data_IF_320461233439
#
_entry.id   IF_320461233439
#
_cell.length_a   1.000
_cell.length_b   1.000
_cell.length_c   1.000
_cell.angle_alpha   90.00
_cell.angle_beta   90.00
_cell.angle_gamma   90.00
#
_symmetry.space_group_name_H-M   'P 1'
#
loop_
_entity.id
_entity.type
_entity.pdbx_description
1 polymer ?
#
# COMPACT_ATOMS: atom_id res chain seq x y z
N UNK A 1 -24.10 -13.90 -32.08
CA UNK A 1 -25.50 -13.94 -33.18
C UNK A 1 -26.38 -12.79 -32.09
N UNK A 2 -26.69 -11.23 -32.81
CA UNK A 2 -27.28 -10.76 -32.56
C UNK A 2 -29.38 -10.84 -31.76
N UNK A 3 -29.13 -12.03 -32.34
CA UNK A 3 -30.56 -12.65 -31.48
C UNK A 3 -30.09 -13.16 -29.90
N UNK A 4 -29.28 -13.17 -29.43
CA UNK A 4 -29.25 -13.88 -28.36
C UNK A 4 -29.16 -13.26 -26.93
N UNK A 5 -28.82 -11.34 -26.87
CA UNK A 5 -28.45 -10.46 -26.76
C UNK A 5 -27.42 -10.51 -26.55
N UNK A 6 -26.69 -9.23 -27.08
CA UNK A 6 -25.12 -9.40 -27.10
C UNK A 6 -24.38 -8.79 -26.25
N UNK A 7 -24.76 -8.87 -24.84
CA UNK A 7 -23.66 -9.23 -23.76
C UNK A 7 -22.52 -9.52 -23.35
N UNK A 8 -21.13 -8.49 -23.15
CA UNK A 8 -20.42 -9.70 -22.44
C UNK A 8 -20.30 -10.08 -21.66
N UNK A 9 -19.44 -11.15 -21.34
CA UNK A 9 -19.28 -11.64 -20.16
C UNK A 9 -19.39 -11.14 -18.86
N UNK A 10 -18.15 -9.78 -19.02
CA UNK A 10 -18.19 -8.79 -17.95
C UNK A 10 -19.32 -8.18 -17.85
N UNK A 11 -20.42 -8.41 -18.28
CA UNK A 11 -21.95 -7.65 -17.79
C UNK A 11 -22.79 -8.43 -16.94
N UNK A 12 -22.46 -10.07 -17.16
CA UNK A 12 -23.07 -10.73 -15.78
C UNK A 12 -22.17 -10.90 -14.61
N UNK A 13 -21.02 -10.17 -14.65
CA UNK A 13 -20.24 -9.65 -13.07
C UNK A 13 -20.68 -8.95 -12.28
N UNK A 14 -20.30 -9.15 -11.07
CA UNK A 14 -20.79 -8.65 -10.11
C UNK A 14 -20.45 -6.76 -10.20
N UNK A 15 -21.22 -5.93 -11.01
CA UNK A 15 -20.84 -4.52 -10.78
C UNK A 15 -20.46 -3.64 -9.89
N UNK A 16 -20.75 -4.32 -8.72
CA UNK A 16 -20.07 -3.83 -7.38
C UNK A 16 -19.86 -4.34 -6.61
N UNK A 17 -18.79 -4.32 -6.18
CA UNK A 17 -17.52 -5.51 -5.36
C UNK A 17 -17.89 -4.55 -3.98
N UNK A 18 -18.70 -4.24 -3.43
CA UNK A 18 -18.51 -3.40 -2.11
C UNK A 18 -19.46 -4.44 -0.59
N UNK A 19 -17.97 -4.80 -0.12
CA UNK A 19 -18.20 -5.29 1.32
C UNK A 19 -18.99 -4.27 2.06
N UNK A 20 -20.81 -4.87 2.79
CA UNK A 20 -21.00 -3.85 3.55
C UNK A 20 -20.71 -3.20 4.85
N UNK A 21 -20.45 -4.77 5.34
CA UNK A 21 -19.27 -4.58 6.81
C UNK A 21 -18.19 -5.44 6.69
N UNK A 22 -17.04 -4.95 7.18
CA UNK A 22 -15.64 -5.66 6.99
C UNK A 22 -16.20 -7.10 8.04
N UNK A 23 -14.83 -7.78 7.52
CA UNK A 23 -15.02 -8.93 8.60
C UNK A 23 -14.59 -9.23 10.00
N UNK A 24 -13.90 -7.88 10.34
CA UNK A 24 -13.54 -7.99 11.61
C UNK A 24 -14.25 -6.81 12.75
N UNK A 25 -15.83 -6.16 11.69
CA UNK A 25 -16.43 -5.65 12.47
C UNK A 25 -16.78 -6.36 13.29
N UNK A 26 -17.69 -5.82 14.80
CA UNK A 26 -17.86 -6.51 15.87
C UNK A 26 -19.62 -6.58 15.60
N UNK A 27 -20.04 -7.72 15.49
CA UNK A 27 -21.40 -7.91 15.38
C UNK A 27 -22.00 -6.97 16.63
N UNK A 28 -23.16 -6.26 16.52
CA UNK A 28 -23.80 -5.64 17.95
C UNK A 28 -24.59 -6.44 18.61
N UNK A 29 -25.41 -7.33 18.07
CA UNK A 29 -25.69 -8.51 18.74
C UNK A 29 -25.69 -9.65 19.62
N UNK A 30 -24.12 -9.80 19.67
CA UNK A 30 -23.55 -11.06 20.33
C UNK A 30 -22.15 -10.33 20.66
N UNK A 31 -21.83 -9.79 20.18
CA UNK A 31 -19.96 -9.21 20.65
C UNK A 31 -19.32 -9.43 20.02
N UNK A 32 -19.10 -10.44 18.94
CA UNK A 32 -18.31 -11.42 17.96
C UNK A 32 -18.06 -10.75 17.13
N UNK A 33 -16.88 -10.83 15.94
CA UNK A 33 -16.50 -10.39 15.08
C UNK A 33 -17.58 -11.15 14.04
N UNK A 34 -17.71 -10.76 12.55
CA UNK A 34 -18.24 -11.98 11.26
C UNK A 34 -17.09 -12.78 10.63
N UNK A 35 -15.94 -12.70 11.01
CA UNK A 35 -14.98 -13.08 10.72
C UNK A 35 -14.84 -14.33 11.80
N UNK A 36 -15.04 -15.92 11.55
CA UNK A 36 -14.92 -16.90 12.80
C UNK A 36 -13.39 -16.68 12.93
N UNK A 37 -11.93 -16.35 12.31
CA UNK A 37 -11.14 -16.19 12.54
C UNK A 37 -10.18 -16.24 14.31
N UNK A 38 -11.53 -14.92 14.36
CA UNK A 38 -11.29 -13.77 15.61
C UNK A 38 -12.47 -14.88 16.60
N UNK A 39 -12.39 -15.24 16.27
CA UNK A 39 -13.78 -15.68 17.28
C UNK A 39 -12.76 -16.33 18.34
N UNK A 40 -13.11 -16.42 19.80
CA UNK A 40 -12.14 -16.85 20.77
C UNK A 40 -11.32 -18.47 21.51
N UNK A 41 -12.66 -18.74 20.62
CA UNK A 41 -12.22 -20.69 20.23
C UNK A 41 -11.33 -21.06 19.70
N UNK A 42 -11.78 -20.02 18.20
CA UNK A 42 -10.42 -20.37 17.14
C UNK A 42 -9.56 -19.78 16.82
N UNK A 43 -9.10 -18.86 17.93
CA UNK A 43 -8.21 -18.30 18.28
C UNK A 43 -7.52 -18.79 19.33
N UNK A 44 -8.20 -19.52 20.06
CA UNK A 44 -7.13 -20.96 21.00
C UNK A 44 -7.12 -21.92 20.97
N UNK A 45 -7.56 -22.23 19.75
CA UNK A 45 -7.00 -23.45 19.02
C UNK A 45 -6.11 -23.27 18.13
N UNK A 46 -5.75 -22.13 17.85
CA UNK A 46 -4.33 -21.44 16.68
C UNK A 46 -3.04 -21.74 17.92
N UNK A 47 -3.24 -22.28 19.48
CA UNK A 47 -2.35 -21.86 20.27
C UNK A 47 -1.89 -23.27 20.25
N UNK A 48 -0.70 -23.43 19.53
CA UNK A 48 -0.21 -24.89 19.82
C UNK A 48 1.55 -24.84 20.10
N UNK A 49 1.58 -26.18 20.82
CA UNK A 49 3.05 -26.36 21.63
C UNK A 49 4.24 -25.06 20.62
N UNK A 50 3.86 -25.00 19.42
CA UNK A 50 5.57 -24.14 18.37
C UNK A 50 5.34 -22.75 18.93
N UNK A 51 3.67 -22.12 18.40
CA UNK A 51 3.37 -20.91 19.14
C UNK A 51 3.43 -20.50 20.21
N UNK A 52 3.86 -21.33 21.74
CA UNK A 52 3.63 -20.95 22.74
C UNK A 52 5.27 -20.85 23.27
N UNK A 53 6.05 -21.94 22.29
CA UNK A 53 7.97 -22.13 22.79
C UNK A 53 8.29 -20.36 21.67
N UNK A 54 7.75 -20.29 20.53
CA UNK A 54 8.04 -19.12 19.88
C UNK A 54 7.62 -17.81 20.51
N UNK A 55 6.47 -17.73 21.29
CA UNK A 55 6.19 -16.61 22.05
C UNK A 55 7.02 -16.16 23.50
N UNK A 56 7.47 -17.21 23.75
CA UNK A 56 7.98 -17.38 25.42
C UNK A 56 9.56 -17.16 24.87
N UNK A 57 9.96 -17.21 23.66
CA UNK A 57 11.16 -17.20 23.21
C UNK A 57 11.62 -15.92 22.87
N UNK A 58 10.39 -14.93 22.68
CA UNK A 58 10.50 -13.85 21.96
C UNK A 58 10.09 -12.59 22.32
N UNK A 59 9.13 -12.98 23.90
CA UNK A 59 8.97 -11.95 24.39
C UNK A 59 7.50 -11.56 24.04
N UNK A 60 6.38 -12.39 23.05
CA UNK A 60 5.59 -11.74 22.58
C UNK A 60 4.35 -13.02 22.16
N UNK A 61 2.94 -11.77 21.92
CA UNK A 61 1.85 -12.93 21.50
C UNK A 61 2.06 -13.57 20.63
N UNK A 62 2.44 -12.77 19.37
CA UNK A 62 2.57 -13.51 17.84
C UNK A 62 3.31 -12.56 17.63
N UNK A 63 4.10 -13.25 15.87
CA UNK A 63 4.89 -12.43 15.37
C UNK A 63 4.74 -11.04 14.85
N UNK A 64 3.48 -10.31 14.63
CA UNK A 64 3.40 -9.04 14.87
C UNK A 64 3.06 -8.08 16.18
N UNK A 65 3.02 -8.83 16.95
CA UNK A 65 3.36 -7.86 18.67
C UNK A 65 5.03 -7.95 18.51
N UNK A 66 5.48 -9.16 17.81
CA UNK A 66 7.00 -8.97 18.39
C UNK A 66 7.56 -7.63 17.31
N UNK A 67 6.99 -7.54 15.90
CA UNK A 67 7.28 -6.64 15.06
C UNK A 67 7.46 -5.03 15.40
N UNK A 68 6.17 -5.08 16.36
CA UNK A 68 5.51 -3.46 16.26
C UNK A 68 6.46 -3.57 17.97
N UNK A 69 7.00 -4.43 19.25
CA UNK A 69 7.59 -4.26 20.30
C UNK A 69 8.82 -3.78 19.69
N UNK A 70 9.58 -4.39 18.70
CA UNK A 70 10.82 -4.24 18.26
C UNK A 70 11.28 -3.10 17.10
N UNK A 71 9.88 -1.91 16.53
CA UNK A 71 10.01 -1.13 16.31
C UNK A 71 11.04 -1.98 14.62
N UNK A 72 10.48 -2.89 14.24
CA UNK A 72 10.62 -3.13 13.03
C UNK A 72 9.29 -3.06 12.04
N UNK A 73 8.40 -3.06 12.44
CA UNK A 73 6.88 -2.60 11.84
C UNK A 73 6.01 -1.51 12.32
N UNK A 74 5.68 -1.03 11.53
CA UNK A 74 4.63 -0.28 12.15
C UNK A 74 3.35 -0.08 11.56
N UNK A 75 1.62 -0.03 12.20
CA UNK A 75 0.75 -0.06 11.75
C UNK A 75 0.11 1.01 10.96
N UNK A 76 -0.22 0.70 9.35
CA UNK A 76 -0.70 1.87 8.55
C UNK A 76 -1.97 1.44 8.37
N UNK A 77 -2.99 2.58 9.06
CA UNK A 77 -4.32 2.17 8.84
C UNK A 77 -4.45 2.36 7.31
N UNK A 78 -5.49 1.61 7.32
CA UNK A 78 -6.55 1.72 5.64
C UNK A 78 -7.54 2.86 5.90
N UNK A 79 -7.18 3.75 5.00
CA UNK A 79 -8.35 5.12 4.94
C UNK A 79 -8.42 4.79 3.78
N UNK A 80 -9.49 5.44 3.49
CA UNK A 80 -10.09 6.17 1.77
C UNK A 80 -10.50 7.55 1.75
N UNK A 81 -9.55 7.96 0.98
CA UNK A 81 -9.09 9.51 0.43
C UNK A 81 -9.03 9.55 -0.98
N UNK A 82 -9.94 10.36 -1.62
CA UNK A 82 -10.05 10.64 -2.76
C UNK A 82 -9.10 11.58 -3.21
N UNK A 83 -8.07 11.11 -4.17
CA UNK A 83 -6.78 11.64 -4.44
C UNK A 83 -7.32 13.31 -5.90
N UNK A 84 -7.18 14.14 -5.63
CA UNK A 84 -7.18 14.92 -6.63
C UNK A 84 -6.13 14.45 -8.06
N UNK A 85 -6.58 14.42 -9.37
CA UNK A 85 -6.09 13.85 -10.76
C UNK A 85 -5.19 14.88 -10.77
N UNK A 86 -4.34 14.35 -11.68
CA UNK A 86 -2.54 15.67 -12.48
C UNK A 86 -3.79 16.31 -13.13
N UNK A 87 -3.43 17.61 -13.40
CA UNK A 87 -3.61 18.00 -14.50
C UNK A 87 -2.84 17.78 -15.40
N UNK A 88 -3.27 18.35 -16.30
CA UNK A 88 -2.36 18.63 -17.77
C UNK A 88 -0.69 18.61 -17.68
N UNK A 89 -0.20 19.65 -16.99
CA UNK A 89 1.24 20.23 -16.89
C UNK A 89 1.90 19.37 -16.25
N UNK A 90 1.08 18.84 -14.56
CA UNK A 90 2.10 17.56 -13.92
C UNK A 90 1.75 16.47 -14.74
N UNK A 91 0.73 15.70 -15.53
CA UNK A 91 0.57 14.96 -16.00
C UNK A 91 1.99 14.80 -17.91
N UNK A 92 1.70 15.72 -18.24
CA UNK A 92 2.79 16.17 -18.96
C UNK A 92 4.37 16.26 -18.69
N UNK A 93 4.65 17.14 -17.12
CA UNK A 93 5.83 16.53 -16.44
C UNK A 93 6.14 15.11 -16.49
N UNK A 94 5.65 14.26 -15.47
CA UNK A 94 5.50 13.31 -15.18
C UNK A 94 5.85 12.31 -16.44
N UNK A 95 4.86 12.83 -17.42
CA UNK A 95 5.55 11.65 -18.85
C UNK A 95 6.81 11.69 -19.79
N UNK A 96 7.35 13.03 -18.60
CA UNK A 96 8.49 12.98 -19.52
C UNK A 96 9.64 12.66 -18.43
N UNK A 97 9.85 13.01 -17.22
CA UNK A 97 10.10 11.92 -16.02
C UNK A 97 10.59 10.49 -16.10
N UNK A 98 9.04 9.71 -16.35
CA UNK A 98 8.60 8.38 -16.37
C UNK A 98 9.92 7.61 -16.32
N UNK A 99 9.76 7.65 -18.07
CA UNK A 99 11.02 6.87 -19.14
C UNK A 99 12.40 6.89 -18.48
N UNK A 100 12.53 8.14 -17.80
CA UNK A 100 14.16 8.57 -17.84
C UNK A 100 14.65 7.73 -16.54
N UNK A 101 13.00 7.58 -15.34
CA UNK A 101 13.49 7.17 -14.25
C UNK A 101 13.75 5.72 -14.13
N UNK A 102 12.94 5.04 -15.14
CA UNK A 102 12.78 3.91 -15.33
C UNK A 102 14.18 3.62 -15.61
N UNK A 103 14.26 3.87 -17.10
CA UNK A 103 15.96 3.44 -17.56
C UNK A 103 16.88 3.81 -17.06
N UNK A 104 17.21 4.83 -16.23
CA UNK A 104 18.03 4.79 -15.15
C UNK A 104 18.41 3.73 -14.37
N UNK A 105 17.45 3.52 -13.34
CA UNK A 105 17.21 2.64 -12.56
C UNK A 105 17.84 0.97 -12.75
N UNK A 106 16.93 0.82 -14.50
CA UNK A 106 17.64 -0.41 -14.89
C UNK A 106 19.18 -0.65 -14.92
N UNK A 107 19.78 0.41 -15.67
CA UNK A 107 21.03 1.24 -15.84
C UNK A 107 22.03 0.63 -14.24
N UNK A 108 21.62 1.32 -13.72
CA UNK A 108 21.71 1.16 -12.06
C UNK A 108 21.86 -0.05 -11.51
N UNK A 109 21.10 -0.63 -11.73
CA UNK A 109 20.87 -2.34 -11.18
C UNK A 109 22.12 -3.03 -11.80
N UNK A 110 22.17 -2.94 -12.95
CA UNK A 110 23.51 -3.53 -13.89
C UNK A 110 24.76 -2.90 -14.16
N UNK A 111 24.82 -1.93 -13.04
CA UNK A 111 26.18 -1.08 -12.72
C UNK A 111 27.45 -2.29 -12.53
N UNK A 112 28.61 -1.94 -13.02
CA UNK A 112 29.91 -2.86 -13.13
C UNK A 112 30.46 -2.72 -11.56
N UNK A 113 30.56 -1.19 -10.76
CA UNK A 113 30.89 -1.24 -10.07
C UNK A 113 29.83 0.41 -9.34
N UNK A 114 30.50 0.99 -8.39
CA UNK A 114 30.28 2.22 -7.68
C UNK A 114 29.90 3.43 -8.48
N UNK A 115 31.33 3.52 -8.96
CA UNK A 115 31.48 4.88 -9.87
C UNK A 115 30.44 5.15 -11.10
N UNK A 116 30.60 3.54 -11.17
CA UNK A 116 29.43 3.89 -12.78
C UNK A 116 28.15 3.69 -12.11
N UNK A 117 27.61 3.54 -11.17
CA UNK A 117 26.35 3.87 -10.42
C UNK A 117 25.88 5.65 -9.81
N UNK A 118 27.15 5.95 -9.39
CA UNK A 118 26.59 7.24 -8.89
C UNK A 118 26.69 7.78 -10.54
N UNK A 119 27.62 7.80 -11.23
CA UNK A 119 27.84 8.67 -12.52
C UNK A 119 26.30 8.61 -12.66
N UNK A 120 25.57 7.65 -13.17
CA UNK A 120 24.31 7.64 -13.74
C UNK A 120 23.79 8.01 -12.87
N UNK A 121 23.23 8.30 -11.40
CA UNK A 121 22.20 8.49 -10.52
C UNK A 121 22.67 10.09 -10.60
N UNK A 122 23.53 10.48 -10.81
CA UNK A 122 23.92 12.22 -11.03
C UNK A 122 23.60 12.50 -12.51
N UNK A 123 23.34 11.93 -13.27
CA UNK A 123 23.06 12.49 -14.75
C UNK A 123 21.73 12.42 -15.20
N UNK A 124 21.10 11.64 -13.92
CA UNK A 124 19.82 11.40 -13.70
C UNK A 124 18.95 12.72 -13.11
N UNK A 125 19.48 13.33 -12.33
CA UNK A 125 19.11 14.11 -11.07
C UNK A 125 19.06 15.41 -12.36
N UNK A 126 20.38 15.42 -12.62
CA UNK A 126 20.62 17.05 -13.76
C UNK A 126 19.56 16.84 -14.77
N UNK A 127 19.47 15.32 -15.65
CA UNK A 127 17.75 15.05 -16.28
C UNK A 127 16.41 16.18 -15.75
N UNK A 128 16.63 15.46 -14.76
CA UNK A 128 15.25 15.44 -13.57
C UNK A 128 14.70 16.84 -13.44
N UNK A 129 15.70 17.40 -12.80
CA UNK A 129 15.79 18.71 -12.87
C UNK A 129 15.22 19.48 -14.31
N UNK A 130 16.01 19.57 -15.19
CA UNK A 130 15.65 20.00 -16.41
C UNK A 130 14.28 19.65 -16.74
N UNK A 131 13.38 18.82 -16.18
CA UNK A 131 12.04 18.45 -16.56
C UNK A 131 11.28 19.00 -14.87
N UNK A 132 11.79 19.62 -14.39
CA UNK A 132 10.54 19.86 -13.24
C UNK A 132 10.26 19.31 -12.35
N UNK A 133 11.38 18.34 -12.48
CA UNK A 133 10.83 16.84 -11.47
C UNK A 133 10.90 17.52 -10.08
N UNK A 134 11.31 18.75 -9.45
CA UNK A 134 10.99 19.36 -7.84
C UNK A 134 9.43 19.77 -7.93
N UNK A 135 9.21 20.56 -8.88
CA UNK A 135 7.29 20.99 -8.91
C UNK A 135 6.77 19.50 -8.74
N UNK A 136 7.03 18.41 -9.85
CA UNK A 136 6.16 17.74 -10.05
C UNK A 136 6.36 16.49 -8.28
N UNK A 137 7.25 16.95 -7.65
CA UNK A 137 7.56 16.02 -6.39
C UNK A 137 6.81 16.94 -4.98
N UNK A 138 6.53 18.47 -5.28
CA UNK A 138 5.89 19.03 -4.17
C UNK A 138 3.77 18.92 -4.59
N UNK A 139 3.86 19.22 -6.00
CA UNK A 139 2.86 18.16 -6.48
C UNK A 139 2.08 16.93 -5.26
N UNK A 140 3.06 15.76 -5.34
CA UNK A 140 2.31 14.96 -5.25
C UNK A 140 2.52 15.10 -4.11
N UNK A 141 3.53 15.88 -2.85
CA UNK A 141 3.72 15.65 -1.30
C UNK A 141 2.07 16.23 -0.74
N UNK A 142 1.45 17.69 -1.84
CA UNK A 142 0.63 17.92 -1.24
C UNK A 142 -0.64 17.83 -1.42
N UNK A 143 -0.78 16.83 -2.60
CA UNK A 143 -1.92 15.93 -2.78
C UNK A 143 -2.00 14.56 -2.11
N UNK A 144 -0.54 14.09 -1.69
CA UNK A 144 -0.61 12.85 -0.83
C UNK A 144 -1.24 13.36 0.94
N UNK A 145 -0.95 14.78 1.06
CA UNK A 145 -0.81 14.72 2.58
C UNK A 145 -2.33 14.19 2.97
N UNK A 146 -3.54 14.72 2.11
CA UNK A 146 -4.44 14.28 2.93
C UNK A 146 -4.65 13.11 3.24
N UNK A 147 -3.92 11.81 2.36
CA UNK A 147 -3.50 10.48 3.23
C UNK A 147 -3.02 10.74 4.50
N UNK A 148 -2.26 11.39 4.28
CA UNK A 148 -1.08 10.95 5.80
C UNK A 148 -2.11 11.75 7.01
N UNK A 149 -2.45 12.54 7.06
CA UNK A 149 -3.46 13.31 7.84
C UNK A 149 -4.47 11.96 8.14
N UNK A 150 -4.91 11.73 7.40
CA UNK A 150 -6.44 10.53 7.41
C UNK A 150 -5.49 9.60 8.56
N UNK A 151 -4.65 8.88 8.14
CA UNK A 151 -3.77 8.18 8.97
C UNK A 151 -3.61 8.42 10.28
N UNK A 152 -3.18 9.81 10.50
CA UNK A 152 -2.60 10.14 11.67
C UNK A 152 -3.93 10.10 12.03
N UNK A 153 -5.11 10.71 11.75
CA UNK A 153 -6.53 11.09 12.60
C UNK A 153 -6.52 10.05 12.92
N UNK A 154 -6.67 8.44 12.03
CA UNK A 154 -7.09 7.34 12.83
C UNK A 154 -6.19 6.08 13.31
N UNK A 155 -5.00 6.72 13.68
CA UNK A 155 -4.12 6.35 14.41
C UNK A 155 -4.58 6.80 16.17
N UNK A 156 -5.39 8.21 16.14
CA UNK A 156 -5.35 9.04 17.37
C UNK A 156 -6.69 8.58 17.91
N UNK A 157 -7.66 7.88 17.21
CA UNK A 157 -8.70 7.14 17.71
C UNK A 157 -9.21 5.83 18.06
#
# INVERSE_FOLDING_TARGET
PEGFGGGLYADGMLQVNQWMVGGVATNPNNNTTFSATYWPAEVEKAKTKTTNEWGERFDAKNPVDYLIKNDIMTVVPFVNVNLVPDDTDTALIRSNCGPLVVDASWKMVFANDQAEFEKIWTDLKEELEGFDWATLVQFDKDKYQALVDERAAALAG
#
